data_IF_140488492491
#
_entry.id   IF_140488492491
#
_cell.length_a   1.000
_cell.length_b   1.000
_cell.length_c   1.000
_cell.angle_alpha   90.00
_cell.angle_beta   90.00
_cell.angle_gamma   90.00
#
_symmetry.space_group_name_H-M   'P 1'
#
loop_
_entity.id
_entity.type
_entity.pdbx_description
1 polymer ?
#
# COMPACT_ATOMS: atom_id res chain seq x y z
N UNK A 1 -42.57 -61.88 7.05
CA UNK A 1 -42.70 -59.82 6.55
C UNK A 1 -41.70 -59.58 7.24
N UNK A 2 -40.61 -59.64 7.09
CA UNK A 2 -39.38 -58.79 7.49
C UNK A 2 -38.00 -58.23 6.68
N UNK A 3 -38.29 -58.58 5.61
CA UNK A 3 -37.34 -58.30 4.39
C UNK A 3 -37.63 -57.14 3.70
N UNK A 4 -38.89 -56.37 3.57
CA UNK A 4 -38.91 -55.11 3.23
C UNK A 4 -38.59 -54.35 3.48
N UNK A 5 -38.43 -53.88 5.29
CA UNK A 5 -38.04 -53.11 6.22
C UNK A 5 -36.72 -53.03 5.92
N UNK A 6 -35.81 -53.32 5.53
CA UNK A 6 -33.93 -52.95 5.69
C UNK A 6 -33.91 -52.30 4.18
N UNK A 7 -34.57 -52.88 3.33
CA UNK A 7 -34.15 -52.22 2.07
C UNK A 7 -34.66 -50.49 2.08
N UNK A 8 -35.81 -50.68 2.46
CA UNK A 8 -36.58 -49.10 2.71
C UNK A 8 -35.12 -48.34 3.50
N UNK A 9 -35.03 -48.52 4.89
CA UNK A 9 -33.88 -47.85 5.36
C UNK A 9 -32.56 -47.88 4.38
N UNK A 10 -31.77 -48.66 3.65
CA UNK A 10 -30.92 -48.26 3.14
C UNK A 10 -30.90 -47.41 2.08
N UNK A 11 -32.14 -47.79 1.25
CA UNK A 11 -32.61 -47.04 0.28
C UNK A 11 -32.24 -45.40 0.91
N UNK A 12 -33.14 -45.01 1.73
CA UNK A 12 -32.99 -43.41 2.41
C UNK A 12 -31.65 -42.96 2.80
N UNK A 13 -31.00 -43.79 3.17
CA UNK A 13 -29.56 -43.88 3.67
C UNK A 13 -28.80 -43.21 2.69
N UNK A 14 -28.80 -43.90 1.50
CA UNK A 14 -28.02 -43.77 0.47
C UNK A 14 -28.61 -42.15 -0.26
N UNK A 15 -29.74 -41.83 -0.30
CA UNK A 15 -30.30 -40.08 -0.56
C UNK A 15 -29.69 -39.19 -0.14
N UNK A 16 -29.77 -39.73 1.48
CA UNK A 16 -29.10 -39.00 3.02
C UNK A 16 -27.40 -38.38 1.96
N UNK A 17 -26.64 -39.27 1.79
CA UNK A 17 -25.24 -39.20 1.43
C UNK A 17 -24.72 -38.50 0.49
N UNK A 18 -25.44 -38.39 -0.79
CA UNK A 18 -25.08 -38.14 -1.68
C UNK A 18 -25.72 -36.21 -1.95
N UNK A 19 -26.58 -35.73 -0.89
CA UNK A 19 -27.08 -34.48 -0.37
C UNK A 19 -25.82 -33.73 -0.02
N UNK A 20 -24.61 -33.99 0.87
CA UNK A 20 -24.00 -33.46 1.72
C UNK A 20 -22.89 -32.80 0.59
N UNK A 21 -22.40 -33.54 -0.60
CA UNK A 21 -21.25 -33.32 -1.64
C UNK A 21 -22.04 -32.21 -2.27
N UNK A 22 -23.07 -32.27 -2.82
CA UNK A 22 -23.72 -31.08 -3.53
C UNK A 22 -24.21 -29.72 -2.77
N UNK A 23 -24.52 -30.01 -1.83
CA UNK A 23 -25.13 -28.86 -0.67
C UNK A 23 -23.73 -27.74 -0.59
N UNK A 24 -22.35 -28.37 -0.99
CA UNK A 24 -21.43 -27.19 -0.66
C UNK A 24 -20.83 -26.69 -1.56
N UNK A 25 -21.03 -27.07 -2.84
CA UNK A 25 -20.79 -26.65 -3.58
C UNK A 25 -21.28 -25.42 -4.38
N UNK A 26 -22.61 -24.81 -4.00
CA UNK A 26 -23.46 -24.26 -4.37
C UNK A 26 -23.37 -22.77 -3.39
N UNK A 27 -23.17 -23.17 -2.36
CA UNK A 27 -22.16 -21.77 -1.80
C UNK A 27 -21.04 -21.20 -1.81
N UNK A 28 -20.41 -21.75 -2.80
CA UNK A 28 -19.29 -21.14 -3.26
C UNK A 28 -19.52 -20.47 -4.63
N UNK A 29 -20.18 -20.78 -5.09
CA UNK A 29 -20.56 -20.57 -6.57
C UNK A 29 -21.79 -18.84 -6.43
N UNK A 30 -22.14 -19.12 -5.40
CA UNK A 30 -23.31 -17.60 -5.74
C UNK A 30 -22.56 -16.16 -5.28
N UNK A 31 -21.70 -16.11 -4.38
CA UNK A 31 -21.03 -14.54 -3.94
C UNK A 31 -19.64 -15.10 -4.66
N UNK A 32 -19.34 -15.85 -5.22
CA UNK A 32 -17.88 -15.98 -6.45
C UNK A 32 -18.08 -14.47 -7.18
N UNK A 33 -16.78 -13.95 -7.88
CA UNK A 33 -17.15 -13.61 -9.11
C UNK A 33 -17.18 -14.34 -10.41
N UNK A 34 -17.51 -14.14 -11.10
CA UNK A 34 -17.62 -14.62 -12.43
C UNK A 34 -16.40 -15.26 -13.23
N UNK A 35 -15.40 -14.35 -12.71
CA UNK A 35 -14.45 -15.17 -13.60
C UNK A 35 -13.65 -16.12 -12.68
N UNK A 36 -13.78 -16.11 -11.41
CA UNK A 36 -13.59 -16.92 -10.56
C UNK A 36 -14.33 -18.60 -10.54
N UNK A 37 -15.60 -18.76 -10.65
CA UNK A 37 -16.53 -19.40 -11.16
C UNK A 37 -15.76 -19.90 -12.30
N UNK A 38 -15.23 -19.52 -13.32
CA UNK A 38 -14.70 -20.44 -14.64
C UNK A 38 -14.03 -21.21 -14.44
N UNK A 39 -12.99 -20.69 -13.47
CA UNK A 39 -11.56 -21.19 -13.27
C UNK A 39 -12.37 -22.36 -12.22
N UNK A 40 -12.88 -22.35 -11.85
CA UNK A 40 -13.52 -23.43 -10.49
C UNK A 40 -14.35 -24.36 -11.27
N UNK A 41 -15.02 -24.51 -12.44
CA UNK A 41 -15.52 -25.51 -13.21
C UNK A 41 -14.84 -26.04 -14.20
N UNK A 42 -13.54 -24.89 -14.71
CA UNK A 42 -12.36 -25.68 -15.72
C UNK A 42 -11.53 -26.59 -14.90
N UNK A 43 -11.65 -26.64 -13.59
CA UNK A 43 -10.51 -27.34 -12.92
C UNK A 43 -11.38 -28.91 -11.98
N UNK A 44 -12.62 -28.43 -11.97
CA UNK A 44 -13.39 -29.54 -11.27
C UNK A 44 -13.59 -30.39 -13.08
N UNK A 45 -13.36 -30.01 -13.37
CA UNK A 45 -13.71 -31.07 -15.05
C UNK A 45 -12.21 -31.88 -15.01
N UNK A 46 -11.60 -31.81 -14.45
CA UNK A 46 -10.19 -32.59 -14.13
C UNK A 46 -10.85 -33.80 -13.30
N UNK A 47 -9.99 -34.97 -14.10
CA UNK A 47 -10.56 -36.23 -13.21
C UNK A 47 -9.84 -36.54 -11.66
N UNK A 48 -8.73 -35.32 -11.89
CA UNK A 48 -8.14 -34.89 -10.31
C UNK A 48 -8.86 -34.84 -9.29
N UNK A 49 -9.79 -33.74 -9.33
CA UNK A 49 -10.48 -32.60 -8.72
C UNK A 49 -11.98 -32.92 -9.03
N UNK A 50 -12.40 -33.57 -9.50
CA UNK A 50 -14.09 -34.28 -9.87
C UNK A 50 -14.12 -34.16 -8.81
N UNK A 51 -13.94 -35.08 -7.65
CA UNK A 51 -14.66 -35.64 -6.26
C UNK A 51 -14.66 -34.60 -5.66
N UNK A 52 -13.25 -33.73 -5.28
CA UNK A 52 -13.06 -33.00 -3.81
C UNK A 52 -14.39 -32.18 -3.46
N UNK A 53 -14.58 -32.44 -1.98
CA UNK A 53 -15.24 -31.77 -1.43
C UNK A 53 -14.83 -30.47 -1.04
N UNK A 54 -15.80 -29.33 -0.41
CA UNK A 54 -15.34 -27.68 -0.25
C UNK A 54 -14.13 -27.98 1.31
N UNK A 55 -13.94 -28.89 1.60
CA UNK A 55 -13.27 -29.17 3.04
C UNK A 55 -12.06 -30.02 2.38
N UNK A 56 -11.94 -30.71 1.76
CA UNK A 56 -11.00 -31.24 1.04
C UNK A 56 -9.98 -29.98 -0.49
N UNK A 57 -10.85 -28.97 -0.97
CA UNK A 57 -10.25 -27.80 -1.42
C UNK A 57 -9.58 -27.12 -0.32
N UNK A 58 -10.21 -26.69 0.66
CA UNK A 58 -9.60 -26.18 1.50
C UNK A 58 -8.34 -26.77 2.34
N UNK A 59 -7.82 -28.00 2.23
CA UNK A 59 -6.93 -28.67 2.82
C UNK A 59 -6.15 -29.23 1.76
N UNK A 60 -6.05 -29.02 0.32
CA UNK A 60 -5.47 -29.77 -0.59
C UNK A 60 -4.43 -28.26 -1.16
N UNK A 61 -3.36 -27.98 -0.82
CA UNK A 61 -2.01 -27.57 -1.64
C UNK A 61 -2.14 -27.61 -2.93
N UNK A 62 -2.37 -28.60 -3.86
CA UNK A 62 -2.05 -28.50 -5.74
C UNK A 62 -3.49 -28.08 -6.15
N UNK A 63 -4.77 -27.73 -5.16
CA UNK A 63 -6.12 -27.62 -5.66
C UNK A 63 -6.21 -25.69 -5.67
N UNK A 64 -5.23 -25.63 -4.36
CA UNK A 64 -4.73 -23.65 -4.37
C UNK A 64 -4.25 -23.53 -4.73
N UNK A 65 -3.17 -24.16 -5.18
CA UNK A 65 -2.06 -23.99 -6.73
C UNK A 65 -2.72 -23.84 -8.04
N UNK A 66 -3.49 -24.83 -8.33
CA UNK A 66 -4.14 -24.77 -9.41
C UNK A 66 -5.13 -23.58 -9.97
N UNK A 67 -6.02 -23.43 -8.78
CA UNK A 67 -6.77 -22.40 -8.90
C UNK A 67 -5.39 -20.97 -8.96
N UNK A 68 -4.93 -20.29 -7.88
CA UNK A 68 -4.42 -19.64 -8.15
C UNK A 68 -3.91 -19.30 -9.09
N UNK A 69 -3.68 -20.08 -9.97
CA UNK A 69 -2.53 -20.32 -11.34
C UNK A 69 -3.76 -20.02 -12.76
N UNK A 70 -4.52 -20.25 -12.22
CA UNK A 70 -6.11 -19.68 -13.10
C UNK A 70 -6.38 -18.63 -13.00
N UNK A 71 -6.87 -17.93 -11.37
CA UNK A 71 -6.99 -16.88 -11.36
C UNK A 71 -6.50 -15.72 -12.09
N UNK A 72 -4.91 -15.67 -11.47
CA UNK A 72 -3.65 -15.17 -12.27
C UNK A 72 -3.30 -14.71 -13.56
N UNK A 73 -3.75 -15.81 -14.59
CA UNK A 73 -3.90 -15.89 -16.00
C UNK A 73 -5.26 -15.46 -16.32
N UNK A 74 -6.52 -15.18 -16.13
CA UNK A 74 -7.92 -14.95 -16.73
C UNK A 74 -8.13 -13.90 -15.30
N UNK A 75 -8.29 -13.63 -14.08
CA UNK A 75 -8.63 -12.84 -13.68
C UNK A 75 -8.08 -11.30 -13.30
N UNK A 76 -8.54 -10.22 -13.16
CA UNK A 76 -8.04 -9.25 -12.37
C UNK A 76 -7.37 -9.27 -11.10
N UNK A 77 -6.61 -8.56 -10.84
CA UNK A 77 -6.21 -8.45 -9.31
C UNK A 77 -7.37 -8.34 -8.21
N UNK A 78 -8.47 -7.23 -8.68
CA UNK A 78 -9.32 -7.13 -7.75
C UNK A 78 -10.16 -8.40 -7.81
N UNK A 79 -10.76 -9.14 -8.67
CA UNK A 79 -11.39 -10.07 -8.84
C UNK A 79 -10.92 -11.55 -7.66
N UNK A 80 -9.36 -11.27 -8.12
CA UNK A 80 -8.54 -12.75 -7.32
C UNK A 80 -8.95 -12.16 -6.01
N UNK A 81 -8.43 -11.00 -5.51
CA UNK A 81 -8.55 -10.82 -3.93
C UNK A 81 -9.83 -10.85 -3.44
N UNK A 82 -11.51 -10.55 -4.27
CA UNK A 82 -12.51 -10.91 -3.61
C UNK A 82 -12.90 -12.05 -3.60
N UNK A 83 -12.38 -12.85 -4.50
CA UNK A 83 -12.61 -13.93 -4.66
C UNK A 83 -11.48 -15.11 -3.14
N UNK A 84 -10.40 -14.66 -2.93
CA UNK A 84 -9.67 -15.15 -2.13
C UNK A 84 -10.37 -14.96 -0.19
N UNK A 85 -11.27 -13.21 -0.31
CA UNK A 85 -11.57 -12.94 0.86
C UNK A 85 -12.54 -13.82 0.85
N UNK A 86 -13.34 -14.47 -0.10
CA UNK A 86 -15.08 -15.09 -0.09
C UNK A 86 -14.23 -16.60 0.11
N UNK A 87 -13.30 -17.37 -0.69
CA UNK A 87 -13.39 -18.15 -0.21
C UNK A 87 -12.36 -18.54 1.18
N UNK A 88 -11.57 -17.73 1.42
CA UNK A 88 -11.37 -17.49 2.74
C UNK A 88 -12.13 -17.72 3.86
N UNK A 89 -13.38 -16.87 3.79
CA UNK A 89 -14.59 -16.95 5.06
C UNK A 89 -15.36 -18.46 4.83
N UNK A 90 -15.24 -18.86 3.53
CA UNK A 90 -15.85 -20.27 3.16
C UNK A 90 -14.93 -21.23 3.58
N UNK A 91 -13.65 -21.26 3.90
CA UNK A 91 -12.67 -21.95 4.56
C UNK A 91 -12.59 -22.03 5.91
N UNK A 92 -13.16 -20.71 6.50
CA UNK A 92 -13.07 -20.71 8.08
C UNK A 92 -11.83 -19.96 8.57
N UNK A 93 -11.03 -19.62 7.60
CA UNK A 93 -9.91 -19.00 7.97
C UNK A 93 -10.61 -17.72 7.93
N UNK A 94 -9.83 -17.24 9.48
CA UNK A 94 -9.97 -15.96 10.23
C UNK A 94 -9.08 -14.64 9.35
N UNK A 95 -9.46 -13.48 8.94
CA UNK A 95 -8.17 -12.45 8.55
C UNK A 95 -7.13 -12.49 9.34
N UNK A 96 -6.05 -12.52 9.05
CA UNK A 96 -4.58 -12.46 9.71
C UNK A 96 -4.29 -11.02 10.11
N UNK A 97 -4.83 -10.64 11.14
CA UNK A 97 -4.68 -8.61 11.21
C UNK A 97 -3.23 -8.29 11.79
N UNK A 98 -2.28 -9.14 11.12
CA UNK A 98 -0.73 -9.20 11.69
C UNK A 98 0.07 -7.77 11.32
N UNK A 99 -0.86 -6.73 10.66
CA UNK A 99 -0.91 -5.57 11.47
C UNK A 99 -0.18 -4.77 11.69
N UNK A 100 0.05 -4.86 13.28
CA UNK A 100 1.06 -3.97 14.28
C UNK A 100 2.20 -4.85 14.11
N UNK A 101 2.08 -5.92 13.91
CA UNK A 101 3.61 -6.81 14.44
C UNK A 101 4.39 -6.62 13.39
N UNK A 102 3.98 -6.85 11.76
CA UNK A 102 5.06 -6.23 10.91
C UNK A 102 5.21 -4.64 11.00
N UNK A 103 4.62 -3.74 11.56
CA UNK A 103 5.45 -2.62 11.40
C UNK A 103 6.34 -2.38 12.80
N UNK A 104 5.98 -2.76 13.40
CA UNK A 104 7.32 -2.81 14.91
C UNK A 104 8.31 -3.75 14.00
N UNK A 105 7.90 -5.00 13.31
CA UNK A 105 9.11 -5.67 13.00
C UNK A 105 9.86 -5.28 12.08
N UNK A 106 9.27 -4.01 11.12
CA UNK A 106 9.92 -3.29 10.21
C UNK A 106 10.84 -2.47 10.12
N UNK A 107 10.26 -1.29 11.29
CA UNK A 107 10.92 -0.64 11.85
C UNK A 107 12.08 -0.73 12.84
N UNK A 108 12.07 -1.88 13.96
CA UNK A 108 12.91 -2.28 14.40
C UNK A 108 14.21 -2.98 13.58
N UNK A 109 13.77 -3.56 12.35
CA UNK A 109 14.69 -3.91 11.55
C UNK A 109 15.36 -2.95 10.63
N UNK A 110 15.22 -1.83 9.99
CA UNK A 110 15.49 -0.72 9.84
C UNK A 110 16.59 -0.07 10.64
N UNK A 111 16.09 0.08 12.01
CA UNK A 111 16.93 0.48 13.18
C UNK A 111 17.98 0.00 13.10
N UNK A 112 18.34 -1.69 13.15
CA UNK A 112 19.69 -2.24 13.53
C UNK A 112 20.05 -1.87 12.01
N UNK A 113 19.79 -2.15 11.52
CA UNK A 113 19.82 -2.17 9.92
C UNK A 113 21.04 -0.53 9.73
N UNK A 114 20.80 0.58 10.44
CA UNK A 114 21.62 1.47 10.78
C UNK A 114 22.53 1.38 11.35
N UNK A 115 22.14 0.61 12.16
CA UNK A 115 23.81 0.57 13.84
C UNK A 115 24.52 -0.16 13.19
N UNK A 116 23.88 -1.24 12.07
CA UNK A 116 25.25 -2.20 11.87
C UNK A 116 25.86 -1.54 10.51
N UNK A 117 25.29 -1.02 9.70
CA UNK A 117 26.11 -0.21 8.87
C UNK A 117 26.99 0.79 9.63
N UNK A 118 26.70 2.00 10.25
CA UNK A 118 27.25 2.93 11.30
C UNK A 118 28.79 2.18 12.21
N UNK A 119 28.57 0.65 12.71
CA UNK A 119 29.32 -0.02 13.07
C UNK A 119 30.40 -0.54 11.90
N UNK A 120 30.05 -0.96 10.71
CA UNK A 120 30.88 -1.34 9.69
C UNK A 120 31.94 -0.34 9.20
N UNK A 121 31.08 1.33 9.41
CA UNK A 121 32.29 2.52 8.50
C UNK A 121 33.03 2.52 9.51
N UNK A 122 32.55 2.78 10.95
CA UNK A 122 33.61 3.11 12.08
C UNK A 122 34.66 2.44 12.21
N UNK A 123 34.26 0.41 12.26
CA UNK A 123 35.17 -0.37 12.34
C UNK A 123 36.54 -0.37 11.15
N UNK A 124 35.71 0.17 9.52
CA UNK A 124 36.69 0.16 8.27
C UNK A 124 37.47 1.30 8.70
N UNK A 125 36.96 2.86 9.20
CA UNK A 125 37.49 3.71 9.47
C UNK A 125 38.68 3.75 10.59
N UNK A 126 38.08 3.15 11.37
CA UNK A 126 39.24 2.75 12.72
C UNK A 126 40.74 1.68 12.20
N UNK A 127 40.12 0.85 11.53
CA UNK A 127 41.06 -0.32 11.09
C UNK A 127 41.81 0.13 10.28
N UNK A 128 41.36 1.17 9.42
CA UNK A 128 42.21 1.24 7.97
C UNK A 128 41.91 0.09 6.84
N UNK A 129 40.63 -0.70 7.02
CA UNK A 129 40.76 -1.33 5.93
C UNK A 129 40.42 -0.94 4.41
N UNK A 130 40.78 -1.57 3.40
CA UNK A 130 40.37 -1.62 2.06
C UNK A 130 38.79 -1.47 2.15
N UNK A 131 38.47 -0.14 0.79
CA UNK A 131 36.78 -0.55 0.86
C UNK A 131 36.84 -1.70 -0.65
N UNK A 132 35.32 -2.18 -0.17
CA UNK A 132 35.32 -3.37 -0.84
C UNK A 132 33.66 -3.28 -1.88
N UNK A 133 33.27 -3.88 -2.76
CA UNK A 133 32.63 -3.40 -3.66
C UNK A 133 30.81 -3.92 -2.91
N UNK A 134 30.76 -4.63 -1.94
CA UNK A 134 29.64 -4.82 -0.92
C UNK A 134 29.71 -3.56 0.10
N UNK A 135 30.40 -2.60 -0.13
CA UNK A 135 30.92 -1.68 1.21
C UNK A 135 30.36 -0.35 0.00
N UNK A 136 30.44 -0.17 -0.77
CA UNK A 136 30.34 0.84 -1.99
C UNK A 136 28.38 0.08 -2.41
N UNK A 137 28.30 -0.77 -2.33
CA UNK A 137 26.68 -0.84 -2.76
C UNK A 137 25.55 -0.73 -1.71
N UNK A 138 26.04 -0.87 -0.53
CA UNK A 138 25.63 -0.42 0.55
C UNK A 138 25.77 1.02 0.86
N UNK A 139 26.69 1.54 0.86
CA UNK A 139 27.08 2.72 0.65
C UNK A 139 25.93 3.80 -0.11
N UNK A 140 26.14 3.23 -1.12
CA UNK A 140 25.43 4.03 -2.57
C UNK A 140 23.93 3.78 -1.96
N UNK A 141 23.05 2.92 -1.27
CA UNK A 141 22.00 2.28 -0.85
C UNK A 141 21.64 3.09 0.55
N UNK A 142 22.26 3.21 0.78
CA UNK A 142 22.24 4.27 2.09
C UNK A 142 22.14 5.81 1.97
N UNK A 143 22.75 6.03 0.86
CA UNK A 143 23.01 7.67 0.58
C UNK A 143 21.74 7.69 -0.37
N UNK A 144 21.02 6.95 -1.15
CA UNK A 144 19.54 7.22 -2.13
C UNK A 144 18.83 7.25 -0.87
N UNK A 145 18.64 6.69 -0.05
CA UNK A 145 17.39 6.96 0.92
C UNK A 145 17.42 8.67 1.86
N UNK A 146 18.75 8.32 2.10
CA UNK A 146 19.48 9.85 3.14
C UNK A 146 18.72 10.71 1.82
N UNK A 147 19.08 11.12 0.70
CA UNK A 147 18.69 11.92 -0.74
C UNK A 147 17.30 11.63 -0.42
N UNK A 148 16.56 11.41 -0.54
CA UNK A 148 15.20 10.94 -0.38
C UNK A 148 14.73 12.24 0.29
N UNK A 149 15.23 11.47 1.66
CA UNK A 149 14.31 12.24 2.92
C UNK A 149 14.90 13.47 3.17
N UNK A 150 15.67 13.77 2.70
CA UNK A 150 16.63 15.80 2.84
C UNK A 150 15.89 15.88 1.65
N UNK A 151 15.55 15.89 0.25
CA UNK A 151 14.92 16.05 -0.39
C UNK A 151 13.40 16.88 -0.56
N UNK A 152 12.88 15.27 -0.11
CA UNK A 152 11.25 16.09 0.52
C UNK A 152 11.45 16.83 2.30
N UNK A 153 12.18 17.08 2.78
CA UNK A 153 12.39 17.96 3.87
C UNK A 153 12.65 19.51 3.39
N UNK A 154 13.95 19.41 2.63
CA UNK A 154 13.72 20.67 1.63
C UNK A 154 13.14 21.14 1.03
N UNK A 155 11.61 20.44 0.57
CA UNK A 155 10.48 21.17 0.21
C UNK A 155 9.69 21.91 1.20
N UNK A 156 10.17 21.08 2.15
CA UNK A 156 8.53 21.00 3.46
C UNK A 156 9.79 22.87 3.81
N UNK A 157 10.48 22.73 3.96
CA UNK A 157 11.55 23.94 4.77
C UNK A 157 11.11 25.04 4.05
N UNK A 158 11.20 25.22 2.57
CA UNK A 158 11.12 25.98 1.23
C UNK A 158 9.79 26.44 1.82
N UNK A 159 8.66 26.28 1.98
CA UNK A 159 7.54 26.20 2.11
C UNK A 159 6.91 26.81 3.21
N UNK A 160 7.58 26.38 4.58
CA UNK A 160 7.80 27.34 5.68
C UNK A 160 8.45 28.31 5.63
N UNK A 161 9.22 28.69 4.76
CA UNK A 161 10.52 29.64 4.61
C UNK A 161 9.08 31.10 4.09
N UNK A 162 8.54 30.58 3.12
CA UNK A 162 7.52 31.17 2.14
C UNK A 162 6.33 31.91 2.94
N UNK A 163 6.04 30.96 4.03
CA UNK A 163 4.48 31.15 4.85
C UNK A 163 5.31 32.24 5.67
N UNK A 164 6.66 31.87 6.29
CA UNK A 164 7.38 33.09 7.49
C UNK A 164 6.94 34.34 6.62
N UNK A 165 7.55 34.85 5.41
CA UNK A 165 7.58 35.96 4.64
C UNK A 165 6.39 36.14 4.21
N UNK A 166 5.06 35.30 4.22
CA UNK A 166 3.91 36.60 4.49
C UNK A 166 3.26 36.73 5.32
N UNK A 167 3.58 36.33 6.41
CA UNK A 167 3.13 36.62 8.14
C UNK A 167 4.02 38.29 8.27
N UNK A 168 5.45 38.24 7.90
CA UNK A 168 6.14 39.75 7.89
C UNK A 168 5.51 40.62 6.98
N UNK A 169 5.27 40.46 5.55
CA UNK A 169 4.59 41.21 4.81
C UNK A 169 3.49 41.96 4.95
N UNK A 170 2.18 41.13 5.29
CA UNK A 170 0.84 41.18 5.29
C UNK A 170 0.71 41.22 6.80
N UNK A 171 0.02 42.35 7.19
CA UNK A 171 -0.34 42.48 8.92
C UNK A 171 -1.73 42.09 8.82
N UNK A 172 -2.67 41.99 8.14
CA UNK A 172 -3.87 41.62 7.90
C UNK A 172 -3.83 39.85 9.29
N UNK A 173 -4.95 40.00 10.20
CA UNK A 173 -5.46 39.31 10.96
C UNK A 173 -5.56 38.22 10.73
N UNK A 174 -7.02 37.72 9.64
CA UNK A 174 -7.45 36.78 9.47
C UNK A 174 -6.58 35.84 8.13
N UNK A 175 -5.91 36.51 7.74
CA UNK A 175 -4.70 36.72 6.32
C UNK A 175 -3.44 35.41 7.37
N UNK A 176 -3.17 36.45 8.60
CA UNK A 176 -1.80 35.66 9.59
C UNK A 176 -2.40 34.16 10.11
N UNK A 177 -3.59 33.82 10.44
CA UNK A 177 -3.75 32.64 11.25
C UNK A 177 -4.42 31.55 9.73
N UNK A 178 -4.37 32.16 8.75
CA UNK A 178 -4.77 31.27 7.27
C UNK A 178 -3.17 30.76 7.41
N UNK A 179 -2.47 31.75 6.89
CA UNK A 179 -0.89 31.27 7.19
C UNK A 179 -0.39 30.61 8.00
N UNK A 180 -0.77 30.50 9.14
CA UNK A 180 -0.19 29.68 10.16
C UNK A 180 -1.08 28.42 10.53
N UNK A 181 -1.94 28.04 9.95
CA UNK A 181 -2.89 27.12 10.10
C UNK A 181 -2.24 26.23 8.49
N UNK A 182 -1.78 27.21 7.44
CA UNK A 182 -1.03 26.42 6.07
C UNK A 182 0.42 26.12 7.37
N UNK A 183 0.59 26.29 8.05
CA UNK A 183 2.49 26.28 8.28
C UNK A 183 2.11 24.79 9.01
N UNK A 184 1.55 25.31 10.29
CA UNK A 184 0.99 23.86 10.80
C UNK A 184 0.55 22.51 9.86
N UNK A 185 -0.24 22.62 8.69
CA UNK A 185 -0.39 21.58 7.89
C UNK A 185 0.48 21.07 7.18
N UNK A 186 1.48 21.91 6.69
CA UNK A 186 2.48 21.38 5.90
C UNK A 186 3.83 20.40 6.79
N UNK A 187 3.79 20.94 8.44
CA UNK A 187 4.51 20.31 9.03
C UNK A 187 3.90 18.79 9.42
N UNK A 188 2.52 18.79 9.32
CA UNK A 188 1.54 17.47 9.51
C UNK A 188 2.28 16.96 8.41
N UNK A 189 2.12 17.03 7.36
CA UNK A 189 2.00 16.46 5.79
C UNK A 189 3.84 15.94 6.15
N UNK A 190 5.07 16.44 6.46
CA UNK A 190 5.95 15.95 6.47
C UNK A 190 5.84 14.70 7.96
N UNK A 191 5.62 15.11 9.16
CA UNK A 191 5.53 14.17 9.96
C UNK A 191 4.57 12.59 9.02
N UNK A 192 3.82 12.80 8.23
CA UNK A 192 3.26 11.99 7.70
C UNK A 192 4.06 10.97 6.79
N UNK A 193 4.97 11.99 5.97
CA UNK A 193 5.68 11.18 5.35
C UNK A 193 6.55 10.41 5.88
N UNK A 194 7.42 11.13 6.92
CA UNK A 194 8.31 10.11 7.53
C UNK A 194 7.82 9.10 8.26
N UNK A 195 6.62 8.74 8.95
CA UNK A 195 5.35 7.94 9.07
C UNK A 195 5.63 6.98 7.86
N UNK A 196 4.96 6.94 7.01
CA UNK A 196 4.50 6.45 6.00
C UNK A 196 5.38 6.01 5.07
N UNK A 197 7.32 6.45 5.08
CA UNK A 197 8.41 5.60 4.53
C UNK A 197 8.56 4.35 4.71
N UNK A 198 8.55 4.29 6.28
CA UNK A 198 8.87 3.12 6.67
C UNK A 198 7.71 2.05 6.26
N UNK A 199 6.18 2.56 5.84
CA UNK A 199 5.46 1.53 6.30
C UNK A 199 4.17 1.32 4.76
N UNK A 200 5.49 1.55 3.95
CA UNK A 200 4.71 1.66 2.60
C UNK A 200 4.31 0.27 1.84
N UNK A 201 5.30 -0.47 2.04
CA UNK A 201 5.17 -2.10 1.84
C UNK A 201 5.50 -2.84 3.06
N UNK A 202 4.38 -3.85 2.98
CA UNK A 202 4.41 -4.81 4.08
C UNK A 202 4.21 -6.19 3.29
N UNK A 203 4.80 -6.99 3.41
CA UNK A 203 6.28 -7.59 4.04
C UNK A 203 7.57 -6.22 3.28
N UNK A 204 8.58 -5.73 4.39
CA UNK A 204 9.70 -4.88 3.77
C UNK A 204 10.32 -5.33 2.58
N UNK A 205 11.01 -6.97 2.90
CA UNK A 205 11.45 -8.00 2.18
C UNK A 205 10.64 -7.84 0.97
N UNK A 206 9.33 -7.87 0.26
CA UNK A 206 8.55 -7.14 -1.34
C UNK A 206 9.48 -6.32 -1.55
N UNK A 207 10.03 -5.40 -1.15
CA UNK A 207 10.78 -3.88 -1.54
C UNK A 207 11.50 -4.56 -2.70
N UNK A 208 11.92 -5.03 -2.40
CA UNK A 208 13.31 -5.73 -3.33
C UNK A 208 13.39 -7.19 -3.73
N UNK A 209 12.16 -8.16 -3.28
CA UNK A 209 12.19 -9.47 -3.58
C UNK A 209 10.92 -9.69 -4.27
N UNK A 210 10.15 -8.62 -4.70
CA UNK A 210 8.42 -8.40 -5.03
C UNK A 210 8.16 -8.46 -6.77
N UNK A 211 9.33 -8.35 -7.43
CA UNK A 211 9.73 -8.50 -8.60
C UNK A 211 9.41 -10.00 -8.56
N UNK A 212 10.64 -10.89 -8.44
CA UNK A 212 10.80 -12.36 -8.38
C UNK A 212 9.58 -13.03 -8.22
N UNK A 213 8.41 -12.35 -7.13
CA UNK A 213 7.62 -13.04 -6.65
C UNK A 213 6.11 -13.21 -7.03
N UNK A 214 6.02 -11.58 -8.24
CA UNK A 214 5.12 -11.50 -8.58
C UNK A 214 4.05 -10.53 -7.95
N UNK A 215 4.21 -10.28 -6.59
CA UNK A 215 3.78 -9.85 -5.52
C UNK A 215 3.82 -8.38 -5.89
N UNK A 216 4.41 -7.75 -7.11
CA UNK A 216 4.33 -6.51 -7.41
C UNK A 216 3.25 -5.41 -7.18
N UNK A 217 2.12 -6.13 -7.30
CA UNK A 217 1.00 -5.76 -6.82
C UNK A 217 0.54 -4.82 -5.25
N UNK A 218 1.29 -5.68 -4.29
CA UNK A 218 1.32 -5.21 -3.07
C UNK A 218 1.79 -3.92 -2.48
N UNK A 219 2.83 -3.60 -3.34
CA UNK A 219 4.19 -2.46 -3.88
C UNK A 219 3.56 -1.65 -4.43
N UNK A 220 2.76 -1.72 -5.08
CA UNK A 220 1.66 -0.64 -6.01
C UNK A 220 0.81 -0.10 -5.13
N UNK A 221 -0.07 -1.57 -4.65
CA UNK A 221 -1.23 -1.10 -3.80
C UNK A 221 -0.67 -0.11 -2.21
N UNK A 222 0.29 -0.08 -1.59
CA UNK A 222 0.76 0.65 -0.81
C UNK A 222 1.05 2.51 -1.23
N UNK A 223 1.79 1.95 -2.50
CA UNK A 223 2.09 3.45 -3.50
C UNK A 223 0.60 4.40 -3.39
N UNK A 224 -0.26 3.43 -4.10
CA UNK A 224 -0.93 3.87 -4.77
C UNK A 224 -2.23 4.33 -3.61
N UNK A 225 -2.32 3.97 -2.47
CA UNK A 225 -3.28 4.09 -1.14
C UNK A 225 -2.45 5.50 -0.64
N UNK A 226 -1.56 5.33 -0.43
CA UNK A 226 -0.33 6.39 0.68
C UNK A 226 0.36 7.22 0.27
N UNK A 227 1.64 6.82 -0.85
CA UNK A 227 2.32 8.00 -1.28
C UNK A 227 1.73 8.83 -2.09
N UNK A 228 1.10 8.06 -3.22
CA UNK A 228 0.19 9.08 -4.15
C UNK A 228 -0.92 10.38 -3.67
N UNK A 229 -1.46 10.15 -2.86
CA UNK A 229 -2.21 10.99 -1.98
C UNK A 229 -1.41 12.00 -1.41
N UNK A 230 -0.38 11.84 -0.34
CA UNK A 230 0.50 12.51 -0.08
C UNK A 230 1.11 13.12 -0.83
N UNK A 231 1.82 12.79 -2.48
CA UNK A 231 2.33 13.57 -3.47
C UNK A 231 0.88 14.41 -3.58
N UNK A 232 0.15 14.06 -4.02
CA UNK A 232 -0.92 15.22 -4.57
C UNK A 232 -1.48 16.06 -3.66
N UNK A 233 -1.62 16.18 -2.26
CA UNK A 233 -1.64 17.23 -0.79
C UNK A 233 -0.41 18.20 -1.35
N UNK A 234 0.85 17.72 -1.40
CA UNK A 234 1.93 18.57 -1.69
C UNK A 234 1.69 19.49 -2.76
N UNK A 235 1.30 18.77 -3.69
CA UNK A 235 1.05 19.44 -5.06
C UNK A 235 0.05 20.35 -4.94
N UNK A 236 -1.19 20.15 -3.84
CA UNK A 236 -2.14 21.25 -3.70
C UNK A 236 -1.84 22.09 -2.59
N UNK A 237 -0.92 21.82 -2.17
CA UNK A 237 -0.37 22.96 -1.05
C UNK A 237 0.59 24.30 -2.02
N UNK A 238 1.30 23.52 -2.87
CA UNK A 238 2.17 24.20 -3.87
C UNK A 238 1.02 25.51 -4.60
N UNK A 239 0.11 25.23 -5.42
CA UNK A 239 -0.99 25.76 -5.78
C UNK A 239 -1.63 26.22 -4.79
N UNK A 240 -2.06 26.11 -3.58
CA UNK A 240 -2.61 26.89 -2.09
C UNK A 240 -1.93 28.30 -2.14
N UNK A 241 -0.54 27.99 -1.73
CA UNK A 241 0.55 28.66 -1.49
C UNK A 241 0.73 30.13 -2.46
N UNK A 242 0.58 29.90 -3.91
CA UNK A 242 -0.03 30.79 -5.06
C UNK A 242 -0.70 31.86 -5.03
N UNK A 243 -2.18 31.08 -4.54
CA UNK A 243 -3.61 31.64 -4.17
C UNK A 243 -3.66 32.55 -3.07
N UNK A 244 -2.69 32.05 -2.01
CA UNK A 244 -2.59 32.68 -0.88
C UNK A 244 -1.88 34.48 -0.69
N UNK A 245 -1.49 34.97 -1.59
CA UNK A 245 -1.25 36.20 -1.96
C UNK A 245 -1.94 36.94 -2.91
N UNK A 246 -2.38 36.16 -3.56
CA UNK A 246 -3.56 36.50 -4.71
C UNK A 246 -4.41 37.39 -4.38
N UNK A 247 -4.80 36.17 -2.87
CA UNK A 247 -6.56 37.13 -2.27
C UNK A 247 -6.17 38.84 -1.86
N UNK A 248 -5.05 38.63 -1.04
CA UNK A 248 -4.70 40.21 -0.40
C UNK A 248 -4.38 41.25 -1.76
N UNK A 249 -4.14 40.80 -2.54
CA UNK A 249 -3.60 42.18 -4.10
C UNK A 249 -5.09 42.25 -4.42
N UNK A 250 -5.95 41.22 -4.37
CA UNK A 250 -7.18 41.50 -4.90
C UNK A 250 -7.86 42.78 -4.21
N UNK A 251 -8.02 42.63 -2.41
CA UNK A 251 -8.70 43.40 -1.72
C UNK A 251 -7.92 44.85 -1.59
N UNK A 252 -7.04 44.84 -2.30
CA UNK A 252 -6.19 46.32 -2.15
C UNK A 252 -6.43 46.88 -3.63
N UNK A 253 -7.03 47.81 -3.48
CA UNK A 253 -7.19 48.82 -5.26
C UNK A 253 -5.80 49.66 -5.53
N UNK A 254 -4.89 48.48 -5.74
CA UNK A 254 -3.89 49.18 -6.89
C UNK A 254 -3.79 48.99 -8.23
N UNK A 255 -3.40 50.03 -8.98
CA UNK A 255 -3.21 50.02 -10.16
C UNK A 255 -2.74 48.84 -10.72
N UNK A 256 -3.06 48.42 -11.65
CA UNK A 256 -2.50 47.14 -12.84
C UNK A 256 -1.30 46.81 -12.50
N UNK A 257 -0.69 47.47 -12.79
CA UNK A 257 1.32 48.01 -13.13
C UNK A 257 2.02 47.44 -11.66
N UNK A 258 1.14 48.02 -10.89
CA UNK A 258 1.98 47.61 -9.74
C UNK A 258 1.81 46.18 -8.94
N UNK A 259 0.54 45.54 -9.36
CA UNK A 259 0.11 44.65 -9.11
C UNK A 259 1.04 43.40 -9.75
N UNK A 260 1.12 43.58 -11.74
CA UNK A 260 1.97 43.11 -12.14
C UNK A 260 3.02 42.73 -11.31
N UNK A 261 3.75 43.45 -11.02
CA UNK A 261 5.35 43.52 -10.61
C UNK A 261 5.27 42.47 -9.25
N UNK A 262 4.09 42.71 -8.24
CA UNK A 262 4.21 41.45 -7.70
C UNK A 262 3.98 40.29 -7.24
N UNK A 263 3.39 40.32 -8.82
CA UNK A 263 2.86 38.69 -9.52
C UNK A 263 4.15 38.27 -9.84
N UNK A 264 4.73 38.87 -10.72
CA UNK A 264 6.18 38.45 -10.51
C UNK A 264 7.06 38.27 -10.61
N UNK A 265 7.39 39.09 -9.04
CA UNK A 265 8.23 38.49 -8.17
C UNK A 265 7.81 36.90 -7.27
N UNK A 266 6.59 36.72 -7.18
CA UNK A 266 6.09 35.82 -6.79
C UNK A 266 6.43 34.45 -7.81
N UNK A 267 6.22 34.88 -8.99
CA UNK A 267 6.49 33.65 -10.19
C UNK A 267 7.36 33.37 -10.64
N UNK A 268 8.99 34.40 -10.01
CA UNK A 268 9.97 34.03 -9.91
C UNK A 268 10.33 32.65 -9.01
N UNK A 269 10.23 32.89 -7.83
CA UNK A 269 10.27 31.84 -6.70
C UNK A 269 9.50 30.36 -7.12
N UNK A 270 8.93 30.38 -8.09
CA UNK A 270 8.03 29.06 -8.85
C UNK A 270 9.22 27.92 -9.76
N UNK A 271 10.23 28.87 -10.20
CA UNK A 271 10.94 28.33 -11.53
C UNK A 271 12.31 28.07 -10.88
#
# INVERSE_FOLDING_TARGET
MTVSRRFLILGTLCLLYDTTAAQSLDSMLTDAPKCAVDCLTELLSQKEYAQMGQEAMCSSKPFSKAMGVCLMTKCSMRQTMDFIKESSAACGIPPTNNTNEYRLNSTVVFAFALVFFALRIVTKFRLGLTWGVDDTLTTLSVLFIVIEVLYLTALVLVKAAILCFFLRIFPDHKFRIVVKCTMVFNALIWVGFFIFVFFQTQPFSLFWNGWQQKKGHLILTGFTNFTLPLAGMNLLLDIWMLILPMTQLWGMGLKLRKKLGVISMFSVGIL
#
